data_IF_028411189263
#
_entry.id   IF_028411189263
#
_cell.length_a   1.000
_cell.length_b   1.000
_cell.length_c   1.000
_cell.angle_alpha   90.00
_cell.angle_beta   90.00
_cell.angle_gamma   90.00
#
_symmetry.space_group_name_H-M   'P 1'
#
loop_
_entity.id
_entity.type
_entity.pdbx_description
1 polymer ?
#
# COMPACT_ATOMS: atom_id res chain seq x y z
N UNK A 1 -16.42 6.43 -20.06
CA UNK A 1 -15.30 7.43 -21.09
C UNK A 1 -14.04 6.56 -20.63
N UNK A 2 -13.10 6.64 -20.96
CA UNK A 2 -11.65 6.30 -20.99
C UNK A 2 -10.70 6.96 -20.77
N UNK A 3 -10.41 6.76 -19.47
CA UNK A 3 -9.29 7.39 -18.29
C UNK A 3 -8.13 7.65 -19.24
N UNK A 4 -7.45 8.96 -19.04
CA UNK A 4 -6.56 9.05 -19.59
C UNK A 4 -4.94 8.67 -18.81
N UNK A 5 -4.26 8.43 -19.94
CA UNK A 5 -3.14 7.80 -19.17
C UNK A 5 -2.16 8.18 -18.49
N UNK A 6 -2.00 9.45 -18.49
CA UNK A 6 -1.62 10.37 -17.69
C UNK A 6 -2.09 10.65 -16.65
N UNK A 7 -3.45 10.23 -16.17
CA UNK A 7 -4.39 10.31 -15.05
C UNK A 7 -3.93 8.58 -13.88
N UNK A 8 -4.16 7.84 -15.33
CA UNK A 8 -3.38 6.65 -14.67
C UNK A 8 -2.62 6.33 -14.27
N UNK A 9 -1.49 7.02 -14.89
CA UNK A 9 0.16 7.11 -14.07
C UNK A 9 0.59 7.67 -12.96
N UNK A 10 -0.26 8.77 -12.98
CA UNK A 10 -0.21 9.52 -11.40
C UNK A 10 -1.02 8.72 -10.26
N UNK A 11 -2.19 7.74 -10.87
CA UNK A 11 -2.74 6.90 -9.61
C UNK A 11 -1.38 5.76 -9.51
N UNK A 12 -1.04 5.24 -10.28
CA UNK A 12 -0.02 4.62 -9.82
C UNK A 12 1.22 5.15 -9.31
N UNK A 13 1.61 6.32 -9.73
CA UNK A 13 2.14 6.97 -8.19
C UNK A 13 1.65 7.44 -7.31
N UNK A 14 0.71 7.74 -6.96
CA UNK A 14 0.27 7.58 -5.70
C UNK A 14 -0.71 6.68 -5.04
N UNK A 15 -0.59 5.46 -5.60
CA UNK A 15 -0.61 3.68 -4.98
C UNK A 15 0.66 3.63 -4.93
N UNK A 16 1.80 3.65 -5.13
CA UNK A 16 2.97 3.62 -4.62
C UNK A 16 3.59 4.66 -3.72
N UNK A 17 3.05 5.34 -3.56
CA UNK A 17 3.97 6.42 -2.22
C UNK A 17 2.69 5.54 -0.52
N UNK A 18 1.33 5.56 -1.31
CA UNK A 18 0.62 5.05 0.05
C UNK A 18 1.52 3.66 0.61
N UNK A 19 1.76 2.60 -0.58
CA UNK A 19 2.45 1.61 -0.02
C UNK A 19 3.58 1.68 1.08
N UNK A 20 4.36 2.55 0.32
CA UNK A 20 5.91 2.61 1.10
C UNK A 20 5.33 3.69 2.41
N UNK A 21 4.41 4.21 2.54
CA UNK A 21 3.89 4.91 3.65
C UNK A 21 3.49 4.12 4.87
N UNK A 22 2.72 3.22 4.37
CA UNK A 22 2.05 1.93 4.88
C UNK A 22 3.09 0.82 5.48
N UNK A 23 3.72 0.65 4.63
CA UNK A 23 4.96 -0.13 4.81
C UNK A 23 6.32 0.33 6.02
N UNK A 24 6.61 1.94 5.92
CA UNK A 24 6.94 2.24 7.11
C UNK A 24 6.59 2.24 8.22
N UNK A 25 5.00 2.55 8.69
CA UNK A 25 4.41 3.05 9.36
C UNK A 25 3.85 1.74 10.46
N UNK A 26 3.89 0.62 8.92
CA UNK A 26 4.11 -1.30 10.19
C UNK A 26 5.50 -1.38 10.69
N UNK A 27 6.41 -1.15 10.01
CA UNK A 27 7.54 -1.01 10.56
C UNK A 27 8.02 -0.39 12.36
N UNK A 28 7.41 1.17 11.87
CA UNK A 28 7.23 1.80 13.21
C UNK A 28 6.47 1.12 14.21
N UNK A 29 5.73 0.32 13.87
CA UNK A 29 4.49 0.26 14.89
C UNK A 29 5.20 -1.41 15.37
N UNK A 30 5.79 -2.00 14.78
CA UNK A 30 6.71 -3.42 15.26
C UNK A 30 7.55 -3.06 16.23
N UNK A 31 8.54 -1.64 15.80
CA UNK A 31 10.16 -1.11 16.70
C UNK A 31 9.21 -1.04 17.95
N UNK A 32 7.91 0.14 18.12
CA UNK A 32 7.52 0.08 19.44
C UNK A 32 6.87 -0.73 19.65
N UNK A 33 6.53 -2.06 19.43
CA UNK A 33 6.09 -3.29 19.84
C UNK A 33 7.25 -4.02 20.86
N UNK A 34 8.13 -3.84 20.51
CA UNK A 34 9.21 -4.59 20.85
C UNK A 34 9.79 -3.47 21.84
N UNK A 35 9.50 -2.49 22.54
CA UNK A 35 9.84 -1.63 23.74
C UNK A 35 8.94 -1.73 24.38
N UNK A 36 7.71 -2.29 24.47
CA UNK A 36 6.53 -2.15 25.16
C UNK A 36 6.92 -3.37 26.21
N UNK A 37 6.49 -3.18 27.98
CA UNK A 37 6.40 -4.03 28.29
C UNK A 37 5.01 -4.69 29.14
N UNK A 38 3.86 -3.91 28.67
CA UNK A 38 2.69 -3.78 29.42
C UNK A 38 2.26 -4.79 28.04
N UNK A 39 1.66 -5.92 28.04
CA UNK A 39 1.20 -7.14 27.35
C UNK A 39 -0.41 -6.44 26.60
N UNK A 40 -0.90 -6.07 27.55
CA UNK A 40 -2.33 -5.79 26.70
C UNK A 40 -1.51 -4.58 25.54
N UNK A 41 -1.24 -3.10 25.38
CA UNK A 41 -0.44 -2.44 25.08
C UNK A 41 0.30 -2.68 23.54
N UNK A 42 0.85 -4.21 24.02
CA UNK A 42 1.54 -4.34 23.05
C UNK A 42 0.83 -5.19 21.96
N UNK A 43 -0.59 -5.93 22.40
CA UNK A 43 -1.38 -6.89 21.68
C UNK A 43 -2.41 -5.88 20.96
N UNK A 44 -2.49 -4.61 21.60
CA UNK A 44 -3.50 -3.40 21.02
C UNK A 44 -2.11 -2.46 19.89
N UNK A 45 -1.01 -2.54 20.09
CA UNK A 45 0.12 -2.07 18.97
C UNK A 45 0.13 -3.14 17.82
N UNK A 46 0.29 -4.64 17.92
CA UNK A 46 0.27 -5.61 17.11
C UNK A 46 -0.48 -5.48 16.45
N UNK A 47 -1.91 -5.11 16.71
CA UNK A 47 -3.23 -5.08 15.67
C UNK A 47 -3.22 -3.64 15.43
N UNK A 48 -2.83 -2.63 15.43
CA UNK A 48 -2.21 -1.30 14.64
C UNK A 48 -1.65 -1.86 13.94
N UNK A 49 -0.50 -2.49 14.10
CA UNK A 49 0.19 -2.97 12.55
C UNK A 49 0.24 -3.99 11.49
N UNK A 50 -0.97 -4.53 11.97
CA UNK A 50 -1.52 -5.53 11.41
C UNK A 50 -2.64 -4.63 10.20
N UNK A 51 -3.06 -3.48 10.99
CA UNK A 51 -4.11 -2.59 9.96
C UNK A 51 -3.15 -1.85 8.85
N UNK A 52 -1.97 -1.35 9.54
CA UNK A 52 -1.17 -0.94 8.72
C UNK A 52 -0.36 -2.27 7.48
N UNK A 53 -0.25 -3.06 7.52
CA UNK A 53 -0.27 -4.12 6.21
C UNK A 53 -1.08 -4.44 5.44
N UNK A 54 -2.29 -4.22 6.02
CA UNK A 54 -3.66 -4.60 4.90
C UNK A 54 -3.64 -3.31 4.14
N UNK A 55 -3.40 -2.07 4.78
CA UNK A 55 -3.30 -1.18 3.93
C UNK A 55 -2.28 -1.17 2.83
N UNK A 56 -0.96 -1.41 3.62
CA UNK A 56 -0.23 -1.48 2.49
C UNK A 56 0.16 -2.37 1.49
N UNK A 57 -1.13 -3.66 1.46
CA UNK A 57 -1.19 -4.71 0.29
C UNK A 57 -2.29 -4.16 -0.31
N UNK A 58 -3.21 -3.43 0.13
CA UNK A 58 -4.09 -2.90 -0.63
C UNK A 58 -3.84 -2.09 -1.52
N UNK A 59 -2.57 -1.05 -1.19
CA UNK A 59 -2.07 -0.32 -1.84
C UNK A 59 -1.17 -1.08 -3.17
N UNK A 60 -0.45 -1.77 -2.67
CA UNK A 60 0.23 -2.09 -3.56
C UNK A 60 -0.29 -3.25 -4.61
N UNK A 61 -1.49 -4.04 -4.80
CA UNK A 61 -2.43 -4.43 -4.91
C UNK A 61 -3.04 -3.83 -6.36
N UNK A 62 -3.60 -2.49 -5.71
CA UNK A 62 -4.36 -1.26 -6.61
C UNK A 62 -2.79 -0.85 -7.75
N UNK A 63 -1.93 -0.65 -7.04
CA UNK A 63 -0.37 -0.60 -7.84
C UNK A 63 -0.41 -1.29 -8.92
N UNK A 64 -0.30 -2.91 -8.77
CA UNK A 64 -0.27 -3.97 -9.66
C UNK A 64 -1.52 -3.99 -10.54
N UNK A 65 -2.85 -3.93 -10.47
CA UNK A 65 -3.96 -3.77 -11.48
C UNK A 65 -3.60 -2.44 -12.23
N UNK A 66 -3.39 -1.14 -12.17
CA UNK A 66 -2.94 0.22 -12.96
C UNK A 66 -2.30 -0.08 -13.88
N UNK A 67 -0.98 -0.98 -13.19
CA UNK A 67 0.02 -1.00 -13.98
C UNK A 67 0.03 -2.02 -15.05
N UNK A 68 -0.85 -3.09 -14.84
CA UNK A 68 -1.23 -4.40 -15.41
C UNK A 68 -2.51 -3.47 -16.85
N UNK A 69 -3.11 -2.85 -16.65
CA UNK A 69 -4.32 -2.03 -16.82
C UNK A 69 -3.18 -1.53 -18.05
N UNK A 70 -2.28 -0.26 -17.85
CA UNK A 70 -2.01 0.68 -18.46
C UNK A 70 -1.05 -0.34 -19.62
N UNK A 71 -0.32 -1.34 -18.98
CA UNK A 71 0.03 -2.56 -19.99
C UNK A 71 -0.54 -2.88 -21.27
N UNK A 72 -1.72 -2.89 -21.10
CA UNK A 72 -2.30 -4.12 -21.66
C UNK A 72 -3.05 -2.76 -23.01
N UNK A 73 -3.44 -1.68 -22.22
CA UNK A 73 -3.57 -0.51 -22.93
C UNK A 73 -2.64 0.27 -24.48
N UNK A 74 -1.31 -0.20 -23.74
CA UNK A 74 -0.49 0.71 -24.64
C UNK A 74 0.05 -0.68 -25.50
N UNK A 75 -0.46 -2.20 -25.38
CA UNK A 75 -0.04 -2.69 -26.67
C UNK A 75 -1.22 -2.65 -27.45
N UNK A 76 -2.25 -2.13 -27.38
CA UNK A 76 -3.61 -1.83 -28.41
C UNK A 76 -4.30 -2.91 -28.60
N UNK A 77 -5.43 -2.59 -29.56
CA UNK A 77 -5.97 -3.50 -30.00
C UNK A 77 -5.45 -4.19 -31.52
N UNK A 78 -4.38 -4.68 -31.50
CA UNK A 78 -3.98 -5.91 -32.66
C UNK A 78 -5.23 -6.27 -33.58
#
# INVERSE_FOLDING_TARGET
MSRDISQIEREIAQAARWAVKWRMLQKEAIEVTGGMRDPEARHHMLFVSEGYRLLAERAEERRERLVAYTAAVKRGPC
#
